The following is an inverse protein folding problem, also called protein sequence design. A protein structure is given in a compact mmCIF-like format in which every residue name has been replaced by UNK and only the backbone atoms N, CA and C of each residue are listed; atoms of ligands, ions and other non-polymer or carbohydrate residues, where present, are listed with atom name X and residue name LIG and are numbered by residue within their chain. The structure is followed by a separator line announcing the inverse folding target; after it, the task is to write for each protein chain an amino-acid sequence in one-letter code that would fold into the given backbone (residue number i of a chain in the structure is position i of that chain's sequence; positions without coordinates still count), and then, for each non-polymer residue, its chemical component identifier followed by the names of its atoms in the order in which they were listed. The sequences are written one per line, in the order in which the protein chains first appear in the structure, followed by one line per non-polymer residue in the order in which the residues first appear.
data_IF_198412292327
#
_entry.id   IF_198412292327
#
_cell.length_a   1.000
_cell.length_b   1.000
_cell.length_c   1.000
_cell.angle_alpha   90.00
_cell.angle_beta   90.00
_cell.angle_gamma   90.00
#
_symmetry.space_group_name_H-M   'P 1'
#
loop_
_entity.id
_entity.type
_entity.pdbx_description
1 polymer ?
#
# COMPACT_ATOMS: atom_id res chain seq x y z
N UNK A 1 12.63 1.49 -6.69
CA UNK A 1 11.45 1.89 -6.12
C UNK A 1 10.53 1.50 -5.41
N UNK A 2 10.01 1.68 -4.42
CA UNK A 2 8.94 1.71 -3.32
C UNK A 2 7.46 1.93 -3.74
N UNK A 3 6.72 1.13 -3.41
CA UNK A 3 5.45 0.66 -3.38
C UNK A 3 4.78 0.80 -1.94
N UNK A 4 4.03 1.84 -2.03
CA UNK A 4 3.49 1.90 -0.34
C UNK A 4 2.37 1.20 0.02
N UNK A 5 2.37 0.43 0.90
CA UNK A 5 1.04 0.00 1.40
C UNK A 5 -0.06 1.27 1.88
N UNK A 6 -1.13 0.60 2.05
CA UNK A 6 -2.21 2.07 2.13
C UNK A 6 -1.66 2.61 3.28
N UNK A 7 -1.74 1.66 4.39
CA UNK A 7 -1.28 2.54 5.97
C UNK A 7 -0.45 3.59 6.07
N UNK A 8 0.88 3.91 4.93
CA UNK A 8 1.96 4.24 4.67
C UNK A 8 1.13 6.10 3.79
N UNK A 9 0.32 5.26 2.95
CA UNK A 9 -0.39 6.65 2.40
C UNK A 9 -1.14 7.54 3.29
N UNK A 10 -2.14 6.93 4.50
CA UNK A 10 -2.78 7.36 5.29
C UNK A 10 -2.48 8.02 6.47
N UNK A 11 -1.01 7.58 6.51
CA UNK A 11 -0.71 8.00 7.85
C UNK A 11 -0.76 9.96 7.79
N UNK A 12 -0.10 10.56 6.78
CA UNK A 12 -0.69 11.97 6.60
C UNK A 12 -1.94 12.91 6.84
N UNK A 13 -2.31 11.67 6.61
CA UNK A 13 -4.31 12.42 6.22
C UNK A 13 -4.34 12.36 7.78
N UNK A 14 -3.96 11.69 8.61
CA UNK A 14 -4.38 11.12 9.91
C UNK A 14 -4.10 12.77 11.28
N UNK A 15 -5.23 13.27 11.94
CA UNK A 15 -5.22 14.15 12.64
C UNK A 15 -3.41 13.97 13.43
N UNK A 16 -2.93 13.01 14.44
CA UNK A 16 -1.56 13.09 14.80
C UNK A 16 -0.73 12.11 14.13
N UNK A 17 -0.35 12.35 12.91
CA UNK A 17 0.71 11.11 12.00
C UNK A 17 2.01 11.50 12.48
N UNK A 18 2.07 10.44 12.31
CA UNK A 18 3.49 9.56 13.31
C UNK A 18 4.68 10.29 12.26
N UNK A 19 5.73 11.35 13.92
CA UNK A 19 6.79 12.16 12.36
C UNK A 19 7.76 11.48 11.97
N UNK A 20 7.60 10.25 12.48
CA UNK A 20 8.86 9.18 11.54
C UNK A 20 8.48 9.03 10.21
N UNK A 21 7.02 8.36 10.07
CA UNK A 21 6.68 8.19 8.48
C UNK A 21 6.37 9.18 7.66
N UNK A 22 5.80 10.72 8.74
CA UNK A 22 6.11 11.56 7.65
C UNK A 22 7.87 12.22 6.74
N UNK A 23 8.95 11.98 8.09
CA UNK A 23 9.92 12.64 7.73
C UNK A 23 10.70 11.39 6.54
N UNK A 24 10.41 10.03 7.08
CA UNK A 24 10.55 8.89 5.19
C UNK A 24 9.99 9.40 4.45
N UNK A 25 8.84 9.60 4.28
CA UNK A 25 8.26 10.13 3.17
C UNK A 25 9.21 11.46 2.57
N UNK A 26 9.44 12.28 3.28
CA UNK A 26 10.14 13.51 3.00
C UNK A 26 11.19 13.26 2.71
N UNK A 27 12.07 12.17 2.81
CA UNK A 27 12.83 11.71 2.10
C UNK A 27 13.28 11.22 0.82
N UNK A 28 12.02 10.82 0.74
CA UNK A 28 11.79 9.91 -0.74
C UNK A 28 11.87 10.89 -1.96
N UNK A 29 12.37 10.57 -3.13
CA UNK A 29 11.73 10.96 -4.35
C UNK A 29 10.86 10.38 -4.80
N UNK A 30 9.76 11.62 -5.34
CA UNK A 30 8.11 11.61 -5.68
C UNK A 30 7.97 10.53 -6.67
N UNK A 31 9.33 10.73 -7.76
CA UNK A 31 9.61 9.61 -8.93
C UNK A 31 9.46 7.92 -8.84
N UNK A 32 10.19 7.35 -7.16
CA UNK A 32 9.94 6.78 -6.81
C UNK A 32 8.73 5.79 -5.98
N UNK A 33 8.03 6.21 -5.74
CA UNK A 33 7.24 5.94 -5.22
C UNK A 33 5.46 5.81 -5.97
N UNK A 34 5.40 4.43 -5.57
CA UNK A 34 4.26 3.94 -6.38
C UNK A 34 3.66 3.04 -5.23
N UNK A 35 2.20 3.36 -6.13
CA UNK A 35 0.98 2.76 -4.92
C UNK A 35 0.29 1.41 -5.87
N UNK A 36 -0.51 0.98 -5.38
CA UNK A 36 -1.67 -0.41 -5.92
C UNK A 36 -2.95 0.09 -6.30
N UNK A 37 -3.35 -0.48 -6.98
CA UNK A 37 -5.00 -0.65 -7.10
C UNK A 37 -5.77 -1.00 -6.15
N UNK A 38 -4.82 -2.11 -5.39
CA UNK A 38 -5.58 -2.67 -3.94
C UNK A 38 -5.59 -1.33 -2.95
N UNK A 39 -4.45 -0.73 -3.01
CA UNK A 39 -4.21 0.42 -1.96
C UNK A 39 -5.62 1.50 -2.34
N UNK A 40 -5.71 2.29 -3.80
CA UNK A 40 -6.74 2.94 -4.18
C UNK A 40 -8.11 2.22 -3.62
N UNK A 41 -8.39 1.14 -4.12
CA UNK A 41 -9.95 0.47 -3.26
C UNK A 41 -10.18 0.57 -1.68
N UNK A 42 -8.80 0.14 -1.43
CA UNK A 42 -9.27 0.32 -0.05
C UNK A 42 -9.10 1.59 0.42
N UNK A 43 -8.62 2.69 0.24
CA UNK A 43 -8.25 4.37 0.49
C UNK A 43 -9.86 4.67 0.01
N UNK A 44 -10.51 4.63 -1.32
CA UNK A 44 -12.17 4.99 -1.73
C UNK A 44 -12.99 4.67 -1.08
N UNK A 45 -12.87 3.11 -0.62
CA UNK A 45 -14.04 2.38 0.09
C UNK A 45 -14.06 2.87 1.75
N UNK A 46 -12.48 3.22 2.18
CA UNK A 46 -12.70 3.50 3.88
C UNK A 46 -13.17 5.14 3.68
N UNK A 47 -12.99 5.74 2.51
CA UNK A 47 -13.89 7.79 2.21
C UNK A 47 -15.49 6.83 2.26
N UNK A 48 -15.79 6.13 1.33
CA UNK A 48 -17.48 5.88 0.92
C UNK A 48 -17.90 5.76 2.30
N UNK A 49 -16.88 4.37 3.37
CA UNK A 49 -17.99 4.17 4.42
C UNK A 49 -18.12 5.50 5.83
N UNK A 50 -17.61 6.74 5.65
CA UNK A 50 -17.64 7.64 6.42
C UNK A 50 -19.27 8.04 5.88
N UNK A 51 -20.34 8.76 7.30
CA UNK A 51 -21.16 9.46 6.91
C UNK A 51 -21.50 10.21 6.17
N UNK A 52 -22.42 10.35 5.26
CA UNK A 52 -22.73 11.39 4.62
C UNK A 52 -22.65 12.90 5.13
N UNK A 53 -21.52 13.68 4.19
CA UNK A 53 -21.60 14.95 5.13
C UNK A 53 -20.17 15.69 4.21
N UNK A 54 -19.96 16.80 4.75
CA UNK A 54 -18.98 17.47 4.60
C UNK A 54 -17.57 16.69 4.16
N UNK A 55 -17.29 16.12 5.43
CA UNK A 55 -16.19 15.52 5.71
C UNK A 55 -15.69 14.36 4.77
N UNK A 56 -16.57 13.86 4.77
CA UNK A 56 -16.69 12.31 3.21
C UNK A 56 -16.18 12.72 2.19
N UNK A 57 -17.08 14.00 1.56
CA UNK A 57 -17.13 14.81 0.03
C UNK A 57 -15.34 15.81 0.36
N UNK A 58 -15.05 15.90 1.36
CA UNK A 58 -14.04 17.00 1.65
C UNK A 58 -12.31 15.85 1.40
N UNK A 59 -12.93 14.91 2.26
CA UNK A 59 -11.70 13.92 1.97
C UNK A 59 -11.33 12.85 0.86
N UNK A 60 -13.05 12.20 -0.01
CA UNK A 60 -12.81 12.14 -1.11
C UNK A 60 -12.27 13.23 -2.23
N UNK A 61 -12.17 14.08 -2.18
CA UNK A 61 -11.11 15.04 -2.91
C UNK A 61 -9.79 15.27 -2.57
N UNK A 62 -9.20 15.14 -1.84
CA UNK A 62 -8.10 14.87 -1.17
C UNK A 62 -7.44 13.59 -1.51
N UNK A 63 -7.91 12.52 -1.27
CA UNK A 63 -7.58 11.28 -1.97
C UNK A 63 -7.53 11.15 -3.56
N UNK A 64 -8.65 11.61 -4.28
CA UNK A 64 -8.27 11.57 -5.80
C UNK A 64 -7.55 12.46 -6.20
N UNK A 65 -7.03 13.84 -5.48
CA UNK A 65 -6.26 14.32 -5.82
C UNK A 65 -4.80 13.62 -5.65
N UNK A 66 -5.01 13.57 -4.36
CA UNK A 66 -3.32 12.82 -4.56
C UNK A 66 -2.98 11.61 -4.76
N UNK A 67 -4.04 10.94 -5.22
CA UNK A 67 -3.62 9.79 -6.21
C UNK A 67 -3.28 10.02 -7.65
N UNK A 68 -4.31 10.77 -8.45
CA UNK A 68 -4.45 11.69 -9.48
C UNK A 68 -2.73 12.66 -9.42
N UNK A 69 -2.15 13.35 -9.05
CA UNK A 69 -0.91 14.19 -8.92
C UNK A 69 0.06 13.33 -8.41
N UNK A 70 0.19 12.72 -7.37
CA UNK A 70 1.19 12.59 -6.60
C UNK A 70 1.70 11.38 -7.55
N UNK A 71 0.84 10.29 -7.87
CA UNK A 71 1.67 9.04 -8.15
C UNK A 71 0.72 9.08 -9.93
N UNK A 72 0.58 9.88 -11.04
CA UNK A 72 -0.09 9.81 -12.12
C UNK A 72 1.06 9.12 -12.48
N UNK A 73 0.49 7.79 -13.43
CA UNK A 73 0.76 6.65 -14.20
C UNK A 73 1.96 5.80 -13.07
N UNK A 74 2.07 5.64 -11.57
CA UNK A 74 2.61 4.63 -11.15
C UNK A 74 1.40 4.42 -9.87
N UNK A 75 0.18 4.54 -10.75
CA UNK A 75 -0.60 3.44 -9.91
C UNK A 75 -0.74 1.81 -10.15
N UNK A 76 -0.36 0.51 -9.43
CA UNK A 76 0.21 -1.01 -10.45
C UNK A 76 -1.23 -1.21 -10.30
N UNK A 77 -1.38 -1.88 -11.64
CA UNK A 77 -2.87 -2.68 -11.50
C UNK A 77 -2.74 -4.72 -11.25
N UNK A 78 -3.10 -4.95 -10.31
CA UNK A 78 -3.47 -6.51 -9.98
C UNK A 78 -3.73 -6.84 -11.31
N UNK A 79 -2.76 -7.49 -11.88
CA UNK A 79 -3.12 -8.37 -13.42
C UNK A 79 -3.09 -9.56 -13.20
N UNK A 80 -2.48 -10.42 -14.27
CA UNK A 80 -2.12 -12.04 -14.66
C UNK A 80 -1.12 -12.22 -14.24
N UNK A 81 -0.28 -11.09 -14.04
CA UNK A 81 1.46 -11.51 -13.51
C UNK A 81 1.30 -11.42 -11.98
N UNK A 82 0.69 -10.29 -11.35
CA UNK A 82 0.31 -10.14 -10.19
C UNK A 82 -0.57 -11.64 -9.32
N UNK A 83 -1.25 -12.03 -10.31
CA UNK A 83 -2.05 -13.03 -9.98
C UNK A 83 -1.25 -14.92 -10.05
N UNK A 84 -0.05 -14.52 -10.43
CA UNK A 84 0.97 -15.74 -10.44
C UNK A 84 1.57 -15.60 -9.17
N UNK A 85 1.90 -14.18 -9.33
CA UNK A 85 2.94 -13.91 -7.75
C UNK A 85 1.83 -13.90 -6.26
N UNK A 86 0.84 -13.71 -6.51
CA UNK A 86 -0.14 -14.06 -5.76
C UNK A 86 -0.07 -15.38 -5.00
N UNK A 87 -0.04 -16.20 -6.02
CA UNK A 87 -0.62 -17.91 -5.80
C UNK A 87 0.97 -18.44 -4.92
N UNK A 88 2.53 -17.43 -5.29
CA UNK A 88 3.39 -17.95 -4.49
C UNK A 88 3.29 -17.16 -3.34
N UNK A 89 2.92 -15.98 -3.06
CA UNK A 89 2.84 -15.23 -1.81
C UNK A 89 2.55 -16.33 -0.48
N UNK A 90 1.28 -16.94 -0.97
CA UNK A 90 -0.20 -17.26 -0.26
C UNK A 90 0.39 -18.65 0.00
N UNK A 91 1.52 -19.09 -0.85
CA UNK A 91 1.93 -20.35 -1.00
C UNK A 91 2.88 -20.49 0.68
N UNK A 92 4.08 -19.92 0.26
CA UNK A 92 4.92 -19.92 1.26
C UNK A 92 4.86 -18.93 2.08
N UNK A 93 3.85 -17.91 2.57
CA UNK A 93 3.63 -17.79 3.63
C UNK A 93 2.59 -18.63 4.50
N UNK A 94 1.74 -19.48 3.60
CA UNK A 94 0.87 -20.51 4.42
C UNK A 94 1.92 -21.66 4.85
N UNK A 95 2.94 -21.76 3.86
CA UNK A 95 4.01 -23.41 3.99
C UNK A 95 4.70 -22.92 5.61
N UNK A 96 5.09 -21.47 5.49
CA UNK A 96 6.03 -20.47 7.03
C UNK A 96 4.65 -21.04 8.48
N UNK A 97 3.46 -21.48 8.22
CA UNK A 97 2.60 -21.34 9.46
C UNK A 97 1.93 -19.68 9.54
N UNK A 98 2.14 -18.91 8.46
CA UNK A 98 1.52 -17.64 8.75
C UNK A 98 0.56 -16.95 7.88
N UNK A 99 -0.41 -17.22 7.59
CA UNK A 99 -1.58 -17.09 6.88
C UNK A 99 -1.70 -15.62 6.55
N UNK A 100 -1.69 -15.12 5.41
CA UNK A 100 -1.84 -13.90 4.98
C UNK A 100 -3.18 -13.13 4.35
N UNK A 101 -3.57 -12.42 4.39
CA UNK A 101 -4.79 -12.24 4.20
C UNK A 101 -4.71 -11.52 2.62
N UNK A 102 -5.98 -11.14 2.04
CA UNK A 102 -5.72 -10.99 0.54
C UNK A 102 -5.02 -9.72 0.12
N UNK A 103 -5.70 -8.35 0.75
CA UNK A 103 -4.99 -7.30 0.44
C UNK A 103 -3.51 -7.35 0.56
N UNK A 104 -3.17 -7.40 1.65
CA UNK A 104 -1.92 -7.65 1.94
C UNK A 104 -0.79 -8.56 0.98
N UNK A 105 -1.54 -10.08 0.41
CA UNK A 105 -1.12 -11.00 -0.41
C UNK A 105 -0.74 -10.04 -1.62
N UNK A 106 -1.65 -9.47 -2.07
CA UNK A 106 -2.08 -9.02 -3.28
C UNK A 106 -1.10 -7.74 -3.46
N UNK A 107 -1.22 -7.23 -2.49
CA UNK A 107 0.00 -5.30 -2.58
C UNK A 107 1.61 -6.46 -2.91
N UNK A 108 1.70 -7.44 -1.86
CA UNK A 108 3.37 -8.20 -1.77
C UNK A 108 3.35 -8.84 -3.30
N UNK A 109 2.06 -9.44 -4.03
CA UNK A 109 2.66 -9.86 -5.34
C UNK A 109 2.90 -8.78 -6.43
N UNK A 110 2.27 -8.14 -6.39
CA UNK A 110 2.29 -6.61 -6.92
C UNK A 110 4.22 -6.64 -6.77
N UNK A 111 4.27 -6.00 -5.84
CA UNK A 111 5.99 -6.00 -5.13
C UNK A 111 6.49 -6.72 -6.17
N UNK A 112 6.16 -8.43 -5.94
CA UNK A 112 6.98 -9.08 -6.34
C UNK A 112 7.36 -9.30 -7.97
N UNK A 113 6.00 -8.87 -8.93
CA UNK A 113 6.03 -8.96 -9.73
C UNK A 113 6.66 -7.85 -10.33
N UNK A 114 7.04 -6.48 -9.92
CA UNK A 114 8.18 -5.41 -10.68
C UNK A 114 9.35 -5.88 -9.70
N UNK A 115 9.45 -6.13 -8.67
CA UNK A 115 11.01 -6.37 -8.23
C UNK A 115 11.09 -5.52 -7.09
N UNK A 116 10.02 -4.90 -6.57
CA UNK A 116 10.01 -3.38 -5.86
C UNK A 116 10.27 -3.72 -4.37
N UNK A 117 10.11 -2.67 -3.31
CA UNK A 117 9.98 -3.01 -2.03
C UNK A 117 9.26 -2.46 -1.76
N UNK A 118 8.17 -3.13 -0.71
CA UNK A 118 7.19 -3.10 0.06
C UNK A 118 7.19 -1.73 1.11
N UNK A 119 6.86 -0.69 1.18
CA UNK A 119 7.06 0.34 2.21
C UNK A 119 5.44 -0.63 3.05
N UNK A 120 5.80 -0.88 4.30
CA UNK A 120 4.37 -1.27 4.74
C UNK A 120 4.47 -1.18 6.66
N UNK A 121 3.87 -1.03 7.49
CA UNK A 121 4.06 -1.30 8.75
C UNK A 121 3.82 -2.82 9.18
N UNK A 122 3.09 -3.79 8.34
CA UNK A 122 2.74 -4.50 8.66
C UNK A 122 3.57 -5.86 8.50
N UNK A 123 4.94 -5.90 8.52
CA UNK A 123 6.41 -7.15 8.11
C UNK A 123 5.99 -8.27 8.49
N UNK A 124 5.44 -8.46 9.68
CA UNK A 124 5.50 -9.65 10.35
C UNK A 124 4.21 -10.13 9.55
N UNK A 125 3.35 -9.87 8.67
CA UNK A 125 2.44 -10.11 8.01
C UNK A 125 3.39 -10.70 6.67
N UNK A 126 4.18 -10.60 6.80
CA UNK A 126 4.85 -10.62 5.15
C UNK A 126 5.67 -12.17 4.97
N UNK A 127 6.01 -12.77 6.67
CA UNK A 127 7.12 -13.45 7.34
C UNK A 127 6.42 -14.86 6.68
N UNK A 128 8.00 -15.55 6.03
CA UNK A 128 8.08 -16.51 5.05
C UNK A 128 7.70 -16.35 3.58
N UNK A 129 7.42 -14.95 3.35
CA UNK A 129 7.58 -15.01 2.04
C UNK A 129 8.47 -13.97 1.45
N UNK A 130 8.61 -14.17 -0.04
CA UNK A 130 10.64 -13.67 -0.21
C UNK A 130 10.01 -11.90 -0.58
N UNK A 131 8.67 -11.66 -0.55
CA UNK A 131 8.58 -9.99 -0.73
C UNK A 131 9.83 -8.93 0.19
N UNK A 132 10.08 -8.09 -0.37
CA UNK A 132 11.21 -7.07 -0.01
C UNK A 132 10.42 -6.03 1.06
N UNK A 133 10.90 -5.72 2.17
CA UNK A 133 10.06 -5.04 3.01
C UNK A 133 10.63 -4.03 3.24
N UNK A 134 10.28 -3.08 3.80
CA UNK A 134 10.73 -1.61 4.59
C UNK A 134 9.66 -1.25 5.77
N UNK A 135 9.72 -0.95 7.08
CA UNK A 135 8.81 -0.12 7.77
C UNK A 135 9.03 1.25 8.04
N UNK A 136 8.40 1.90 7.45
CA UNK A 136 8.75 3.80 7.74
C UNK A 136 8.99 4.05 9.00
N UNK A 137 7.54 3.25 10.05
CA UNK A 137 7.50 3.40 11.18
C UNK A 137 9.02 3.13 11.93
N UNK A 138 9.93 2.72 11.94
CA UNK A 138 10.97 1.94 12.58
C UNK A 138 12.11 3.04 11.95
#
# INVERSE_FOLDING_TARGET
MIILDTNVISEPLKPRPDPAVLQWLDRQSPATLYVTTISQAELLAGVAALPAGKRRTELRKVVEKELASLFANRILPFGERSAEAYAQVVTTANGAGNPIDFADAAMGAIALEHNFILATRNVEDFKGTSVKLLNPWS
#
